data_IF_565199301677
#
_entry.id   IF_565199301677
#
_cell.length_a   1.000
_cell.length_b   1.000
_cell.length_c   1.000
_cell.angle_alpha   90.00
_cell.angle_beta   90.00
_cell.angle_gamma   90.00
#
_symmetry.space_group_name_H-M   'P 1'
#
loop_
_entity.id
_entity.type
_entity.pdbx_description
1 polymer ?
#
# COMPACT_ATOMS: atom_id res chain seq x y z
N UNK A 1 26.34 -16.51 20.94
CA UNK A 1 25.12 -16.87 19.99
C UNK A 1 23.92 -16.19 19.53
N UNK A 2 24.00 -15.22 18.41
CA UNK A 2 22.44 -14.72 18.34
C UNK A 2 21.68 -15.90 17.73
N UNK A 3 20.39 -15.98 18.35
CA UNK A 3 19.55 -17.23 17.85
C UNK A 3 19.03 -15.98 16.54
N UNK A 4 19.18 -17.17 15.35
CA UNK A 4 18.72 -16.72 14.25
C UNK A 4 16.99 -16.43 14.22
N UNK A 5 16.64 -15.93 14.53
CA UNK A 5 15.13 -15.71 14.63
C UNK A 5 14.40 -16.11 12.85
N UNK A 6 13.46 -17.03 13.13
CA UNK A 6 13.24 -17.81 12.28
C UNK A 6 12.24 -17.01 11.20
N UNK A 7 12.44 -17.02 9.89
CA UNK A 7 11.50 -16.32 9.34
C UNK A 7 9.49 -17.13 8.83
N UNK A 8 9.13 -16.33 9.11
CA UNK A 8 8.00 -16.74 8.36
C UNK A 8 7.79 -18.00 7.10
N UNK A 9 7.15 -19.09 6.94
CA UNK A 9 6.87 -19.46 6.30
C UNK A 9 6.15 -19.06 4.63
N UNK A 10 6.65 -19.23 3.52
CA UNK A 10 6.16 -18.99 2.13
C UNK A 10 4.41 -19.66 2.38
N UNK A 11 3.40 -19.15 1.51
CA UNK A 11 2.48 -19.82 0.76
C UNK A 11 1.98 -18.71 -0.30
N UNK A 12 1.93 -19.49 -0.99
CA UNK A 12 1.18 -19.52 -2.87
C UNK A 12 -0.01 -18.68 -2.36
N UNK A 13 -0.27 -17.27 -3.14
CA UNK A 13 -1.28 -16.79 -3.06
C UNK A 13 -2.16 -16.20 -4.45
N UNK A 14 -2.94 -16.50 -4.52
CA UNK A 14 -3.68 -16.27 -5.61
C UNK A 14 -4.95 -15.62 -5.10
N UNK A 15 -5.24 -14.52 -5.13
CA UNK A 15 -5.91 -13.28 -4.67
C UNK A 15 -6.25 -12.48 -5.73
N UNK A 16 -7.80 -12.12 -6.21
CA UNK A 16 -8.31 -11.25 -6.88
C UNK A 16 -8.83 -10.14 -6.26
N UNK A 17 -8.89 -8.77 -6.70
CA UNK A 17 -9.97 -8.04 -6.02
C UNK A 17 -9.50 -7.27 -5.05
N UNK A 18 -8.00 -7.41 -4.45
CA UNK A 18 -7.64 -6.54 -3.39
C UNK A 18 -7.52 -5.20 -3.64
N UNK A 19 -8.00 -4.37 -2.36
CA UNK A 19 -8.34 -3.08 -1.96
C UNK A 19 -7.94 -2.06 -1.84
N UNK A 20 -7.22 -1.35 -2.38
CA UNK A 20 -6.26 -0.34 -1.70
C UNK A 20 -7.07 1.06 -1.99
N UNK A 21 -6.85 1.59 -1.20
CA UNK A 21 -7.83 3.27 -1.10
C UNK A 21 -6.70 4.25 -0.99
N UNK A 22 -6.54 5.31 -1.92
CA UNK A 22 -5.47 6.64 -2.02
C UNK A 22 -6.77 7.61 -2.13
N UNK A 23 -5.45 8.43 -1.16
CA UNK A 23 -7.21 9.84 -1.21
C UNK A 23 -7.35 10.32 -2.13
N UNK A 24 -8.43 10.71 -2.64
CA UNK A 24 -8.92 11.24 -3.80
C UNK A 24 -8.51 12.90 -4.75
N UNK A 25 -7.50 13.40 -3.66
CA UNK A 25 -6.53 14.06 -3.32
C UNK A 25 -5.53 14.39 -4.63
N UNK A 26 -5.08 13.19 -4.81
CA UNK A 26 -4.29 12.15 -5.70
C UNK A 26 -4.63 11.86 -6.56
N UNK A 27 -5.90 12.03 -6.83
CA UNK A 27 -6.22 11.54 -8.15
C UNK A 27 -6.50 12.41 -9.26
N UNK A 28 -5.81 12.79 -10.46
CA UNK A 28 -5.88 13.30 -11.21
C UNK A 28 -6.76 13.02 -12.17
N UNK A 29 -7.94 13.23 -12.11
CA UNK A 29 -8.68 13.12 -13.53
C UNK A 29 -8.48 13.16 -14.90
N UNK A 30 -7.81 12.00 -15.67
CA UNK A 30 -7.48 12.47 -17.14
C UNK A 30 -7.10 13.35 -17.69
N UNK A 31 -6.51 14.78 -16.54
CA UNK A 31 -5.99 16.08 -17.85
C UNK A 31 -4.64 16.33 -17.18
N UNK A 32 -3.88 15.42 -18.25
CA UNK A 32 -2.11 15.71 -17.81
C UNK A 32 -2.59 17.65 -18.59
N UNK A 33 -1.63 17.96 -17.96
CA UNK A 33 -1.81 19.48 -19.17
C UNK A 33 -1.62 19.30 -20.44
N UNK A 34 -1.05 18.24 -20.68
CA UNK A 34 -1.38 17.71 -22.49
C UNK A 34 -3.16 17.88 -22.80
N UNK A 35 -3.80 17.57 -21.81
CA UNK A 35 -5.28 17.49 -22.95
C UNK A 35 -5.94 18.85 -22.89
N UNK A 36 -4.84 19.72 -22.13
CA UNK A 36 -5.44 21.41 -22.55
C UNK A 36 -5.03 21.65 -23.61
N UNK A 37 -4.27 21.10 -24.54
CA UNK A 37 -3.31 21.60 -26.16
C UNK A 37 -4.55 21.48 -27.21
N UNK A 38 -5.60 20.94 -26.76
CA UNK A 38 -7.23 20.53 -27.70
C UNK A 38 -6.72 19.96 -28.88
N UNK A 39 -5.28 18.77 -29.18
CA UNK A 39 -5.26 18.31 -30.66
C UNK A 39 -5.88 17.23 -30.40
N UNK A 40 -5.86 16.77 -31.75
CA UNK A 40 -6.68 15.59 -31.82
C UNK A 40 -6.07 14.04 -31.79
N UNK A 41 -7.00 13.00 -31.31
CA UNK A 41 -6.82 12.01 -30.44
C UNK A 41 -5.49 11.16 -30.53
N UNK A 42 -5.22 11.06 -32.12
CA UNK A 42 -3.78 10.67 -32.31
C UNK A 42 -2.84 11.15 -32.12
N UNK A 43 -3.03 12.42 -32.14
CA UNK A 43 -1.90 13.26 -31.69
C UNK A 43 -1.44 13.44 -30.39
N UNK A 44 -2.64 13.16 -29.26
CA UNK A 44 -2.56 13.41 -28.13
C UNK A 44 -2.01 12.02 -27.77
N UNK A 45 -2.38 10.85 -28.03
CA UNK A 45 -2.05 9.72 -27.65
C UNK A 45 -0.55 9.43 -28.01
N UNK A 46 -0.02 10.21 -28.94
CA UNK A 46 1.58 10.02 -29.35
C UNK A 46 2.26 10.94 -28.30
N UNK A 47 1.91 12.28 -27.84
CA UNK A 47 2.53 12.83 -26.88
C UNK A 47 2.01 12.24 -25.39
N UNK A 48 1.47 11.54 -25.03
CA UNK A 48 0.84 10.63 -23.85
C UNK A 48 2.33 9.62 -23.76
N UNK A 49 2.45 9.10 -25.00
CA UNK A 49 3.60 8.44 -24.86
C UNK A 49 5.02 8.80 -25.05
N UNK A 50 5.28 9.57 -25.61
CA UNK A 50 6.21 10.33 -25.54
C UNK A 50 6.86 11.20 -23.93
N UNK A 51 5.72 11.86 -23.11
CA UNK A 51 5.39 12.23 -22.12
C UNK A 51 5.52 10.70 -21.28
N UNK A 52 4.87 10.12 -21.28
CA UNK A 52 5.33 8.64 -19.99
C UNK A 52 6.71 7.79 -20.61
N UNK A 53 7.32 8.51 -21.89
CA UNK A 53 8.55 7.48 -21.88
C UNK A 53 9.92 8.27 -21.62
N UNK A 54 9.60 10.32 -21.40
CA UNK A 54 10.40 11.04 -21.05
C UNK A 54 10.18 11.34 -19.66
N UNK A 55 9.23 11.95 -19.37
CA UNK A 55 8.89 12.31 -17.96
C UNK A 55 8.86 11.44 -16.77
N UNK A 56 8.29 10.56 -16.67
CA UNK A 56 8.24 9.16 -15.93
C UNK A 56 9.80 8.49 -15.44
N UNK A 57 10.58 8.77 -16.61
CA UNK A 57 11.79 7.92 -16.52
C UNK A 57 13.31 9.17 -15.96
N UNK A 58 13.09 10.25 -16.18
CA UNK A 58 13.52 11.15 -15.60
C UNK A 58 13.34 11.85 -14.34
N UNK A 59 11.56 11.86 -13.91
CA UNK A 59 11.51 11.96 -12.63
C UNK A 59 11.04 10.98 -11.97
N UNK A 60 11.44 9.92 -12.33
CA UNK A 60 11.75 8.47 -11.68
C UNK A 60 13.50 8.74 -11.00
N UNK A 61 14.06 8.62 -12.11
CA UNK A 61 15.68 8.83 -11.72
C UNK A 61 15.96 9.91 -10.84
N UNK A 62 15.87 11.06 -10.99
CA UNK A 62 16.08 12.57 -9.72
C UNK A 62 15.02 12.52 -8.64
N UNK A 63 14.07 11.75 -8.24
CA UNK A 63 13.13 11.71 -7.02
C UNK A 63 13.47 10.53 -6.33
N UNK A 64 14.07 8.93 -7.10
CA UNK A 64 13.77 7.89 -6.35
C UNK A 64 14.20 8.01 -4.63
N UNK A 65 14.01 7.35 -3.85
CA UNK A 65 14.46 6.24 -2.45
C UNK A 65 15.41 6.08 -2.70
N UNK A 66 16.06 5.89 -1.68
CA UNK A 66 17.52 5.27 -1.40
C UNK A 66 17.31 3.63 -1.92
N UNK A 67 16.02 3.27 -1.28
CA UNK A 67 15.79 1.60 -1.71
C UNK A 67 15.12 0.89 -2.92
N UNK A 68 14.59 2.12 -3.82
CA UNK A 68 14.19 1.45 -4.79
C UNK A 68 14.95 2.38 -5.76
N UNK A 69 15.12 1.10 -7.43
CA UNK A 69 15.99 1.95 -8.42
C UNK A 69 14.56 1.50 -9.71
N UNK A 70 14.99 2.38 -10.23
CA UNK A 70 14.37 2.54 -11.68
C UNK A 70 14.16 1.39 -12.22
N UNK A 71 14.74 0.30 -12.14
CA UNK A 71 14.69 -0.99 -13.41
C UNK A 71 13.43 -1.93 -12.23
N UNK A 72 13.14 -1.60 -10.95
CA UNK A 72 12.13 -2.11 -10.42
C UNK A 72 10.62 -1.86 -10.40
N UNK A 73 10.56 -0.55 -11.71
CA UNK A 73 9.67 0.14 -11.93
C UNK A 73 9.04 -0.20 -12.71
N UNK A 74 7.54 -0.04 -12.74
CA UNK A 74 6.76 -0.97 -14.34
C UNK A 74 6.04 0.09 -14.92
N UNK A 75 6.04 -0.19 -16.25
CA UNK A 75 6.14 0.90 -17.43
C UNK A 75 5.09 -0.08 -18.44
N UNK A 76 4.59 1.00 -19.11
CA UNK A 76 3.53 0.08 -19.76
C UNK A 76 2.24 -0.52 -19.55
N UNK A 77 1.80 -0.76 -18.37
CA UNK A 77 0.75 -1.45 -18.03
C UNK A 77 -0.39 -0.04 -17.52
N UNK A 78 -1.30 -0.47 -17.77
CA UNK A 78 -2.42 0.37 -16.65
C UNK A 78 -2.42 0.48 -15.58
N UNK A 79 -2.73 2.08 -15.60
CA UNK A 79 -2.49 2.26 -13.92
C UNK A 79 -0.87 2.26 -13.43
N UNK A 80 0.07 2.29 -14.16
CA UNK A 80 1.66 2.09 -13.72
C UNK A 80 1.85 3.26 -12.86
N UNK A 81 1.51 4.64 -13.26
CA UNK A 81 1.93 5.40 -12.09
C UNK A 81 1.53 5.35 -10.95
N UNK A 82 0.34 4.42 -10.44
CA UNK A 82 -0.11 4.43 -9.08
C UNK A 82 0.19 3.03 -8.46
N UNK A 83 0.95 2.35 -9.40
CA UNK A 83 1.76 1.31 -8.98
C UNK A 83 3.30 1.78 -8.49
N UNK A 84 4.07 2.68 -9.20
CA UNK A 84 5.13 2.92 -8.86
C UNK A 84 4.74 3.84 -8.09
N UNK A 85 4.01 4.99 -7.44
CA UNK A 85 4.20 6.02 -6.28
C UNK A 85 3.57 5.06 -5.21
N UNK A 86 3.08 4.28 -4.91
CA UNK A 86 3.61 2.99 -3.80
C UNK A 86 5.06 2.56 -3.59
N UNK A 87 5.47 2.79 -4.15
CA UNK A 87 7.37 2.42 -3.97
C UNK A 87 8.05 3.21 -3.98
N UNK A 88 7.62 4.42 -4.41
CA UNK A 88 8.55 5.58 -4.86
C UNK A 88 8.20 6.39 -3.75
N UNK A 89 7.23 7.08 -2.88
CA UNK A 89 6.60 7.53 -1.45
C UNK A 89 6.73 6.56 -0.47
N UNK A 90 7.71 7.13 0.65
CA UNK A 90 7.28 6.91 1.99
C UNK A 90 7.34 8.00 2.85
N UNK A 91 6.85 7.58 3.74
CA UNK A 91 7.05 8.56 5.12
C UNK A 91 8.46 8.50 5.69
N UNK A 92 8.78 9.54 6.35
CA UNK A 92 9.83 9.29 6.87
C UNK A 92 10.08 8.45 7.80
N UNK A 93 9.01 8.23 9.04
CA UNK A 93 8.99 7.03 9.64
C UNK A 93 8.61 5.57 9.01
N UNK A 94 8.23 5.07 7.74
CA UNK A 94 8.00 4.10 7.29
C UNK A 94 6.97 4.04 7.40
N UNK A 95 6.80 2.98 7.07
CA UNK A 95 5.18 1.54 7.26
C UNK A 95 5.45 0.80 8.27
N UNK A 96 4.30 -0.18 8.65
CA UNK A 96 4.33 -0.88 9.08
C UNK A 96 5.84 -2.16 8.65
N UNK A 97 5.73 -2.43 7.16
CA UNK A 97 7.14 -3.71 6.60
C UNK A 97 7.81 -2.61 5.88
N UNK A 98 7.51 -1.13 6.02
CA UNK A 98 8.56 -0.37 5.06
C UNK A 98 9.15 0.60 5.72
N UNK A 99 10.53 0.52 5.37
CA UNK A 99 11.40 1.76 5.68
C UNK A 99 11.08 3.15 5.15
N UNK A 100 11.94 4.23 5.95
CA UNK A 100 11.64 5.54 4.94
C UNK A 100 12.09 5.70 3.57
N UNK A 101 13.20 4.82 3.23
CA UNK A 101 13.86 4.45 2.02
C UNK A 101 12.98 3.85 0.71
N UNK A 102 11.63 3.08 1.10
CA UNK A 102 11.32 2.70 -0.07
C UNK A 102 9.99 2.21 0.76
N UNK A 103 8.38 2.78 -0.31
CA UNK A 103 7.29 2.57 -0.13
C UNK A 103 7.21 0.75 -0.35
N UNK A 104 5.96 0.47 -0.10
CA UNK A 104 5.08 -0.43 0.00
C UNK A 104 4.07 -0.57 -0.69
N UNK A 105 3.49 -1.96 -1.39
CA UNK A 105 2.11 -1.49 -1.99
C UNK A 105 1.10 -2.39 -0.83
N UNK A 106 0.28 -1.75 0.12
CA UNK A 106 -0.50 -2.18 0.69
C UNK A 106 -2.21 -2.29 0.39
N UNK A 107 -2.96 -3.16 0.97
CA UNK A 107 -3.93 -3.47 0.51
C UNK A 107 -4.61 -4.41 1.49
N UNK A 108 -6.20 -4.51 1.47
CA UNK A 108 -6.58 -5.43 2.13
C UNK A 108 -7.60 -6.69 1.25
N UNK A 109 -7.89 -7.54 1.45
CA UNK A 109 -8.67 -8.56 1.10
C UNK A 109 -9.99 -8.03 0.72
N UNK A 110 -10.41 -7.63 1.27
CA UNK A 110 -11.96 -6.61 1.42
C UNK A 110 -11.25 -5.40 1.80
N UNK A 111 -12.68 -4.47 1.06
CA UNK A 111 -13.10 -3.45 1.02
C UNK A 111 -13.40 -2.98 2.12
N UNK A 112 -13.68 -3.72 3.30
CA UNK A 112 -14.07 -3.03 4.78
C UNK A 112 -12.33 -3.18 5.72
N UNK A 113 -11.63 -4.22 5.33
CA UNK A 113 -10.61 -3.90 5.62
C UNK A 113 -9.63 -3.10 5.61
N UNK A 114 -9.86 -2.91 3.36
CA UNK A 114 -8.71 -1.33 3.68
C UNK A 114 -9.35 -0.12 4.17
N UNK A 115 -10.85 0.01 4.13
CA UNK A 115 -11.88 1.32 5.01
C UNK A 115 -11.28 1.18 6.25
N UNK A 116 -11.05 -0.10 7.13
CA UNK A 116 -10.75 -0.26 8.80
C UNK A 116 -9.26 0.73 8.74
N UNK A 117 -8.62 0.22 7.64
CA UNK A 117 -7.00 0.54 8.17
C UNK A 117 -6.81 2.03 7.54
N UNK A 118 -7.57 2.37 6.70
CA UNK A 118 -7.78 4.18 6.22
C UNK A 118 -8.48 4.74 7.41
N UNK A 119 -9.23 4.42 7.94
CA UNK A 119 -10.08 4.97 8.96
C UNK A 119 -9.54 5.32 10.17
N UNK A 120 -8.04 4.11 10.70
CA UNK A 120 -7.56 4.38 11.56
C UNK A 120 -6.33 5.25 11.52
N UNK A 121 -5.77 5.45 10.64
CA UNK A 121 -4.73 6.31 10.12
C UNK A 121 -4.92 7.38 9.84
N UNK A 122 -5.80 7.55 8.95
CA UNK A 122 -6.62 8.97 9.35
C UNK A 122 -6.92 9.71 10.71
N UNK A 123 -8.18 9.09 11.32
CA UNK A 123 -7.85 9.38 12.85
C UNK A 123 -6.79 9.47 13.94
N UNK A 124 -5.70 8.82 13.72
CA UNK A 124 -5.15 9.03 14.24
C UNK A 124 -4.36 10.52 13.85
N UNK A 125 -3.91 10.71 12.71
CA UNK A 125 -3.60 12.28 12.08
C UNK A 125 -4.24 13.32 12.63
N UNK A 126 -5.74 13.14 12.91
CA UNK A 126 -6.52 14.33 13.33
C UNK A 126 -6.47 14.04 14.85
N UNK A 127 -6.53 13.06 15.13
CA UNK A 127 -5.56 12.75 17.21
C UNK A 127 -4.72 14.25 17.36
N UNK A 128 -3.92 13.34 16.54
CA UNK A 128 -1.93 14.24 16.50
C UNK A 128 -2.48 15.76 16.60
N UNK A 129 -3.13 16.18 15.46
CA UNK A 129 -3.82 17.72 15.88
C UNK A 129 -4.72 18.34 16.89
N UNK A 130 -5.02 17.20 17.62
CA UNK A 130 -6.52 17.96 18.60
C UNK A 130 -7.09 18.38 17.73
N UNK A 131 -7.75 17.93 16.35
CA UNK A 131 -8.73 18.17 15.64
C UNK A 131 -10.08 17.94 16.07
N UNK A 132 -11.47 18.99 16.36
CA UNK A 132 -12.53 18.98 16.57
C UNK A 132 -13.57 18.58 16.34
N UNK A 133 -13.32 19.43 15.15
CA UNK A 133 -14.47 20.06 14.09
C UNK A 133 -14.77 18.33 12.86
N UNK A 134 -15.74 18.39 12.53
CA UNK A 134 -16.04 17.30 11.37
C UNK A 134 -15.33 17.79 10.42
N UNK A 135 -15.00 16.49 9.87
CA UNK A 135 -13.91 16.37 8.44
C UNK A 135 -14.13 15.43 7.84
N UNK A 136 -14.58 15.60 6.40
CA UNK A 136 -14.41 14.61 5.38
C UNK A 136 -13.87 14.16 4.04
N UNK A 137 -12.99 13.43 4.20
CA UNK A 137 -12.16 13.13 3.16
C UNK A 137 -12.79 11.52 2.74
N UNK A 138 -12.42 12.11 1.05
CA UNK A 138 -12.74 11.40 -0.26
C UNK A 138 -11.87 10.27 -0.41
N UNK A 139 -11.58 8.74 -0.72
CA UNK A 139 -10.38 8.00 -1.46
C UNK A 139 -10.83 7.74 -2.64
N UNK A 140 -10.35 7.41 -3.73
CA UNK A 140 -10.50 6.13 -4.65
C UNK A 140 -10.28 4.70 -4.50
N UNK A 141 -10.99 3.75 -4.74
CA UNK A 141 -10.12 2.61 -4.93
C UNK A 141 -9.68 2.09 -5.99
N UNK A 142 -8.42 1.16 -5.62
CA UNK A 142 -7.55 0.85 -6.53
C UNK A 142 -8.04 -0.79 -6.06
N UNK A 143 -8.66 -1.49 -7.12
CA UNK A 143 -8.07 -2.99 -6.84
C UNK A 143 -7.10 -3.61 -7.62
N UNK A 144 -6.46 -4.67 -7.39
CA UNK A 144 -5.52 -5.12 -8.01
C UNK A 144 -5.16 -7.05 -7.51
N UNK A 145 -4.74 -7.40 -8.44
CA UNK A 145 -4.70 -8.96 -8.25
C UNK A 145 -3.17 -9.82 -7.94
N UNK A 146 -3.25 -10.87 -6.88
CA UNK A 146 -1.87 -10.96 -6.85
C UNK A 146 -1.64 -12.36 -6.80
N UNK A 147 -0.36 -12.72 -7.78
CA UNK A 147 0.10 -14.38 -7.95
C UNK A 147 0.92 -14.38 -7.40
N UNK A 148 1.40 -14.77 -6.63
CA UNK A 148 2.70 -15.07 -6.24
C UNK A 148 2.69 -15.93 -4.53
N UNK A 149 4.25 -16.15 -4.57
CA UNK A 149 4.34 -16.98 -2.98
C UNK A 149 4.72 -15.31 -2.00
N UNK A 150 4.24 -15.11 -0.82
CA UNK A 150 4.19 -14.25 0.43
C UNK A 150 4.38 -14.90 1.44
N UNK A 151 5.01 -14.78 2.10
CA UNK A 151 5.33 -14.64 3.64
C UNK A 151 4.07 -14.56 4.64
N UNK A 152 3.45 -15.60 5.41
CA UNK A 152 2.28 -15.45 5.74
C UNK A 152 2.32 -15.35 7.09
N UNK A 153 1.81 -14.63 7.75
CA UNK A 153 1.46 -14.55 8.92
C UNK A 153 0.42 -14.40 9.59
N UNK A 154 -0.73 -15.19 9.07
CA UNK A 154 -2.06 -15.92 9.07
C UNK A 154 -2.19 -17.55 9.60
N UNK A 155 -0.74 -18.00 9.49
CA UNK A 155 -0.84 -19.39 9.44
C UNK A 155 -0.93 -19.56 11.18
N UNK A 156 -1.87 -20.80 11.29
CA UNK A 156 -2.09 -21.41 12.62
C UNK A 156 -1.12 -22.02 13.55
N UNK A 157 0.10 -22.34 12.48
CA UNK A 157 1.93 -23.07 12.93
C UNK A 157 2.03 -21.93 13.54
N UNK A 158 2.28 -20.66 13.03
CA UNK A 158 2.73 -19.52 13.56
C UNK A 158 1.79 -19.25 14.89
N UNK A 159 0.93 -19.19 14.89
CA UNK A 159 -0.01 -18.82 16.56
C UNK A 159 0.43 -20.13 17.43
N UNK A 160 0.80 -21.18 17.08
CA UNK A 160 0.82 -22.25 18.07
C UNK A 160 2.20 -22.19 18.38
N UNK A 161 3.42 -21.28 17.57
CA UNK A 161 4.59 -21.25 17.84
C UNK A 161 4.49 -19.76 19.19
N UNK A 162 4.12 -18.86 18.76
CA UNK A 162 3.78 -17.82 19.51
C UNK A 162 2.90 -18.43 21.06
N UNK A 163 1.80 -19.28 21.15
CA UNK A 163 1.17 -19.51 22.56
C UNK A 163 2.28 -20.69 23.56
N UNK A 164 3.30 -20.95 22.74
CA UNK A 164 4.41 -21.98 23.66
C UNK A 164 5.91 -21.29 24.14
N UNK A 165 5.62 -19.69 23.92
CA UNK A 165 6.53 -18.80 24.25
C UNK A 165 7.30 -17.99 23.47
N UNK A 166 6.98 -18.55 22.17
CA UNK A 166 8.02 -17.98 21.24
C UNK A 166 7.69 -16.26 21.30
N UNK A 167 7.80 -15.12 21.64
CA UNK A 167 6.95 -13.43 22.09
C UNK A 167 7.39 -12.90 20.24
N UNK A 168 8.29 -13.53 19.96
CA UNK A 168 9.19 -13.15 19.01
C UNK A 168 7.81 -12.39 17.19
N UNK A 169 7.04 -13.06 16.97
CA UNK A 169 6.44 -13.31 16.16
C UNK A 169 4.29 -12.12 16.24
N UNK A 170 4.23 -12.21 17.42
CA UNK A 170 3.51 -10.59 17.79
C UNK A 170 3.64 -9.10 18.05
N UNK A 171 5.08 -9.17 18.09
CA UNK A 171 5.88 -8.29 17.82
C UNK A 171 5.98 -7.53 16.34
N UNK A 172 5.37 -8.24 15.50
CA UNK A 172 5.26 -7.76 13.58
C UNK A 172 4.07 -7.50 13.76
N UNK A 173 2.48 -7.26 14.63
CA UNK A 173 1.36 -6.87 14.49
C UNK A 173 1.33 -6.01 15.78
N UNK A 174 2.60 -5.41 16.66
CA UNK A 174 2.11 -4.37 17.33
C UNK A 174 1.12 -3.62 16.71
N UNK A 175 0.24 -2.59 17.37
CA UNK A 175 -0.74 -1.62 16.94
C UNK A 175 0.24 -0.09 17.22
N UNK A 176 1.33 -0.16 18.04
CA UNK A 176 1.59 1.05 17.91
C UNK A 176 3.18 1.37 17.73
N UNK A 177 3.54 0.27 17.52
CA UNK A 177 5.44 0.14 16.83
C UNK A 177 5.69 -0.97 15.84
N UNK A 178 6.03 -0.07 14.86
CA UNK A 178 6.76 -0.66 13.54
C UNK A 178 7.98 -1.16 13.43
N UNK A 179 8.94 -0.86 14.45
CA UNK A 179 10.18 -1.27 14.83
C UNK A 179 10.62 -2.33 14.15
N UNK A 180 10.18 -3.83 14.64
CA UNK A 180 10.28 -5.05 14.47
C UNK A 180 9.97 -5.78 13.47
N UNK A 181 8.67 -5.04 12.82
CA UNK A 181 8.18 -4.98 11.46
C UNK A 181 9.11 -4.95 10.26
N UNK A 182 9.42 -3.19 10.68
CA UNK A 182 10.22 -2.57 9.12
C UNK A 182 11.75 -3.89 9.42
N UNK A 183 11.84 -4.16 10.33
CA UNK A 183 13.18 -4.79 10.36
C UNK A 183 12.81 -6.34 9.98
N UNK A 184 11.62 -6.65 10.02
CA UNK A 184 11.41 -8.05 9.42
C UNK A 184 11.38 -8.05 7.82
N UNK A 185 10.42 -6.92 7.16
CA UNK A 185 10.43 -6.03 5.98
C UNK A 185 11.47 -6.14 5.19
N UNK A 186 12.66 -5.47 6.06
CA UNK A 186 14.34 -5.09 5.34
C UNK A 186 14.50 -6.56 5.34
N UNK A 187 15.08 -7.81 6.03
CA UNK A 187 15.30 -8.80 6.24
C UNK A 187 14.38 -9.48 4.83
N UNK A 188 13.27 -9.45 4.76
CA UNK A 188 12.48 -10.25 3.65
C UNK A 188 12.52 -9.56 2.51
N UNK A 189 13.12 -8.44 1.93
CA UNK A 189 13.27 -7.60 0.80
C UNK A 189 14.86 -7.89 0.57
N UNK A 190 15.80 -7.77 1.45
CA UNK A 190 17.07 -8.83 1.32
C UNK A 190 17.43 -10.23 0.80
N UNK A 191 16.36 -10.68 0.73
CA UNK A 191 16.16 -12.38 0.41
C UNK A 191 15.37 -12.46 -0.67
N UNK A 192 14.70 -10.72 -1.48
CA UNK A 192 14.10 -10.77 -2.67
C UNK A 192 12.81 -11.38 -2.64
N UNK A 193 11.96 -11.57 -1.08
CA UNK A 193 10.63 -11.63 -1.00
C UNK A 193 9.68 -10.91 -2.15
N UNK A 194 8.47 -11.29 -2.52
CA UNK A 194 7.68 -10.75 -2.80
C UNK A 194 6.77 -10.00 -1.65
N UNK A 195 6.63 -10.15 -1.27
CA UNK A 195 6.37 -9.78 0.52
C UNK A 195 5.41 -10.24 1.58
N UNK A 196 5.00 -10.22 2.38
CA UNK A 196 3.95 -10.41 3.40
C UNK A 196 2.30 -10.35 3.43
N UNK A 197 1.24 -11.46 4.06
CA UNK A 197 0.63 -11.57 3.85
C UNK A 197 0.13 -12.10 5.57
N UNK A 198 -0.85 -10.87 6.11
CA UNK A 198 -0.87 -10.41 7.48
C UNK A 198 -2.27 -10.31 7.92
N UNK A 199 -2.68 -11.13 8.98
CA UNK A 199 -4.08 -10.03 9.64
C UNK A 199 -3.79 -8.88 10.18
N UNK A 200 -5.31 -8.25 9.98
CA UNK A 200 -5.58 -6.63 10.03
C UNK A 200 -5.64 -6.42 11.25
N UNK A 201 -4.71 -5.20 12.24
CA UNK A 201 -4.80 -5.25 13.27
C UNK A 201 -5.60 -3.93 13.28
N UNK A 202 -6.84 -3.81 12.52
CA UNK A 202 -7.62 -3.37 12.40
C UNK A 202 -8.92 -3.19 12.20
N UNK A 203 -9.33 -4.39 11.82
CA UNK A 203 -10.24 -5.49 11.16
C UNK A 203 -10.01 -7.03 11.89
N UNK A 204 -11.07 -7.04 12.82
CA UNK A 204 -10.97 -8.62 13.07
C UNK A 204 -11.40 -9.30 12.24
N UNK A 205 -10.46 -10.68 11.68
CA UNK A 205 -10.74 -11.34 10.59
C UNK A 205 -10.72 -11.29 9.56
N UNK A 206 -10.02 -9.62 8.86
CA UNK A 206 -9.96 -9.50 8.08
C UNK A 206 -7.98 -9.53 7.88
N UNK A 207 -7.98 -9.60 6.10
CA UNK A 207 -6.29 -10.07 5.87
C UNK A 207 -6.09 -8.47 5.24
N UNK A 208 -4.62 -8.31 4.93
CA UNK A 208 -3.52 -7.55 4.29
C UNK A 208 -2.69 -8.00 4.16
N UNK A 209 -2.33 -7.05 2.72
CA UNK A 209 -1.10 -7.98 1.98
C UNK A 209 -0.02 -6.77 1.64
N UNK A 210 1.34 -6.77 1.70
CA UNK A 210 2.03 -5.71 1.95
C UNK A 210 2.92 -6.62 0.93
N UNK A 211 3.04 -6.08 -0.75
CA UNK A 211 3.84 -6.01 -1.67
C UNK A 211 4.85 -5.45 -1.20
N UNK A 212 6.09 -6.45 -2.02
CA UNK A 212 7.72 -5.41 -1.55
C UNK A 212 8.02 -4.92 -3.46
N UNK A 213 7.47 -5.50 -4.43
CA UNK A 213 7.93 -5.46 -5.94
C UNK A 213 6.82 -4.77 -6.56
N UNK A 214 7.13 -3.97 -7.27
CA UNK A 214 6.58 -3.23 -8.13
C UNK A 214 5.44 -4.43 -9.41
N UNK A 215 6.22 -5.15 -10.04
CA UNK A 215 6.09 -6.09 -11.13
C UNK A 215 4.95 -6.78 -10.57
N UNK A 216 4.66 -7.04 -9.22
CA UNK A 216 3.80 -8.69 -8.73
C UNK A 216 2.32 -7.90 -8.53
N UNK A 217 2.59 -6.37 -8.70
CA UNK A 217 0.85 -5.88 -8.57
C UNK A 217 0.36 -5.68 -9.72
N UNK A 218 -0.32 -6.60 -9.99
CA UNK A 218 -1.15 -7.39 -11.24
C UNK A 218 -2.65 -6.69 -11.63
N UNK A 219 -3.08 -6.25 -12.45
CA UNK A 219 -4.05 -5.85 -13.72
C UNK A 219 -4.90 -4.87 -12.29
N UNK A 220 -3.93 -3.89 -12.30
CA UNK A 220 -4.70 -2.73 -11.48
C UNK A 220 -5.72 -1.86 -12.03
N UNK A 221 -6.95 -1.41 -11.37
CA UNK A 221 -8.15 -1.06 -11.73
C UNK A 221 -8.98 -0.34 -10.99
N UNK A 222 -9.88 1.12 -11.41
CA UNK A 222 -10.10 1.50 -10.39
C UNK A 222 -11.50 1.02 -10.15
N UNK A 223 -11.60 1.21 -8.92
CA UNK A 223 -13.03 0.74 -8.54
C UNK A 223 -13.93 2.21 -7.61
N UNK A 224 -14.25 1.93 -6.28
CA UNK A 224 -15.52 2.81 -5.82
C UNK A 224 -15.26 3.96 -5.50
N UNK A 225 -15.69 5.05 -5.12
CA UNK A 225 -15.41 6.32 -4.10
C UNK A 225 -15.71 5.85 -3.01
N UNK A 226 -15.06 5.98 -1.97
CA UNK A 226 -15.44 5.81 -0.32
C UNK A 226 -14.88 7.54 0.16
N UNK A 227 -16.20 7.70 0.83
CA UNK A 227 -16.13 8.74 1.69
C UNK A 227 -16.06 8.54 3.09
N UNK A 228 -15.22 9.33 3.90
CA UNK A 228 -15.48 9.02 5.15
C UNK A 228 -15.55 10.11 5.48
N UNK A 229 -16.49 10.54 6.98
CA UNK A 229 -16.92 11.41 7.80
C UNK A 229 -16.80 11.43 9.04
N UNK A 230 -15.77 11.99 9.38
CA UNK A 230 -15.21 12.20 11.15
C UNK A 230 -16.07 12.88 11.53
N UNK A 231 -16.83 12.71 12.67
CA UNK A 231 -17.59 14.08 13.65
C UNK A 231 -16.36 14.47 14.83
N UNK A 232 -14.96 13.65 14.85
CA UNK A 232 -14.05 14.28 15.12
C UNK A 232 -13.33 14.03 15.41
N UNK A 233 -11.80 14.08 16.21
CA UNK A 233 -10.56 12.98 15.99
C UNK A 233 -10.64 11.82 17.05
N UNK A 234 -11.63 11.70 17.78
CA UNK A 234 -11.77 10.70 18.75
C UNK A 234 -13.29 9.71 17.91
N UNK A 235 -14.39 10.23 17.24
CA UNK A 235 -15.27 9.21 17.07
C UNK A 235 -14.86 8.18 15.80
N UNK A 236 -15.73 7.16 15.41
CA UNK A 236 -15.17 6.31 14.23
C UNK A 236 -15.89 6.51 12.72
N UNK A 237 -15.52 6.96 11.99
CA UNK A 237 -16.23 8.15 10.71
C UNK A 237 -17.29 6.86 10.33
N UNK A 238 -18.54 7.96 9.61
CA UNK A 238 -19.18 7.41 8.85
C UNK A 238 -18.35 7.05 6.86
N UNK A 239 -18.87 6.05 6.91
CA UNK A 239 -18.79 5.65 5.43
C UNK A 239 -19.83 5.52 4.64
N UNK A 240 -19.30 6.23 3.45
CA UNK A 240 -19.88 6.13 2.13
C UNK A 240 -19.43 5.21 0.86
N UNK A 241 -20.02 4.68 0.24
CA UNK A 241 -19.18 4.08 -1.02
C UNK A 241 -20.43 4.57 -2.58
N UNK A 242 -19.70 5.13 -3.13
CA UNK A 242 -19.96 5.51 -4.34
C UNK A 242 -19.82 4.34 -5.71
N UNK A 243 -20.47 3.71 -6.15
CA UNK A 243 -19.75 3.01 -7.48
C UNK A 243 -19.82 3.67 -8.83
#
# INVERSE_FOLDING_TARGET
>A
MLRRTKLPKTTPISQDDTHRLIPNKFYQEGESVLSRLGLPPAQMEHLFRLDDATNTRLAGEANLLPGITVHELVFGVPHYHIINAAFTHARPGGSRFGGGDRGVWYAGFSLKTAQAEVAYHYGEGLREVNWKEEETVAYREYLADFRAEFHDLRNKDFRIEDQRGDPSFKKYLQPDSYRASQQLGRRLLDQGSAGIVYPSVRHAGGTCIACFRPALVGNVREGALVTFTFPDAFHAPKVKVAR
#
